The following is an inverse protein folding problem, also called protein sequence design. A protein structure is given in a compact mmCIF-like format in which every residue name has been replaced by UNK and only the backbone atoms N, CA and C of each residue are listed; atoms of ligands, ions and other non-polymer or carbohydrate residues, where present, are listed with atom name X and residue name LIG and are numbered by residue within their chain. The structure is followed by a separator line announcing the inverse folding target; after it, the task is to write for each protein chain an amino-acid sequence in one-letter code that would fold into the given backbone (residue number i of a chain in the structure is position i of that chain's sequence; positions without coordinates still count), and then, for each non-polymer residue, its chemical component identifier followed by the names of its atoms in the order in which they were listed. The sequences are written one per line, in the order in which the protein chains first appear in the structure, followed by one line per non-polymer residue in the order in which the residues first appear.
data_IF_815849450473
#
_entry.id   IF_815849450473
#
_cell.length_a   1.000
_cell.length_b   1.000
_cell.length_c   1.000
_cell.angle_alpha   90.00
_cell.angle_beta   90.00
_cell.angle_gamma   90.00
#
_symmetry.space_group_name_H-M   'P 1'
#
loop_
_entity.id
_entity.type
_entity.pdbx_description
1 polymer ?
#
# COMPACT_ATOMS: atom_id res chain seq x y z
N UNK A 1 11.22 -13.02 -0.77
CA UNK A 1 9.53 -12.09 0.28
C UNK A 1 8.44 -12.88 0.37
N UNK A 2 8.09 -12.80 1.42
CA UNK A 2 7.24 -13.38 2.12
C UNK A 2 5.59 -12.92 1.25
N UNK A 3 4.43 -13.52 0.78
CA UNK A 3 3.53 -12.73 0.79
C UNK A 3 2.37 -12.70 2.01
N UNK A 4 1.74 -11.90 1.67
CA UNK A 4 0.90 -11.66 3.50
C UNK A 4 -0.27 -11.00 2.65
N UNK A 5 -1.66 -11.64 3.12
CA UNK A 5 -3.30 -11.39 2.81
C UNK A 5 -3.39 -10.67 3.79
N UNK A 6 -4.13 -9.30 3.83
CA UNK A 6 -4.70 -8.53 4.76
C UNK A 6 -6.21 -8.43 4.19
N UNK A 7 -7.08 -8.15 5.25
CA UNK A 7 -8.53 -7.27 5.20
C UNK A 7 -8.38 -6.14 5.21
N UNK A 8 -8.91 -4.99 4.04
CA UNK A 8 -8.91 -3.69 4.10
C UNK A 8 -9.88 -3.28 3.74
N UNK A 9 -10.53 -2.07 4.13
CA UNK A 9 -11.87 -1.37 3.59
C UNK A 9 -11.36 -1.14 1.72
N UNK A 10 -12.90 -0.82 1.43
CA UNK A 10 -12.75 -1.14 -0.22
C UNK A 10 -12.51 0.24 -0.10
N UNK A 11 -12.84 1.45 0.06
CA UNK A 11 -12.57 2.53 -0.08
C UNK A 11 -11.27 2.76 0.23
N UNK A 12 -10.27 2.71 1.08
CA UNK A 12 -8.67 2.45 1.32
C UNK A 12 -7.87 1.55 -0.24
N UNK A 13 -8.40 0.49 -0.40
CA UNK A 13 -7.85 -0.06 -1.55
C UNK A 13 -8.05 0.71 -2.99
N UNK A 14 -9.32 1.75 -2.48
CA UNK A 14 -9.36 2.38 -4.19
C UNK A 14 -8.33 3.31 -4.22
N UNK A 15 -8.49 4.57 -3.20
CA UNK A 15 -7.18 5.35 -2.71
C UNK A 15 -6.04 4.67 -2.77
N UNK A 16 -5.66 3.63 -2.32
CA UNK A 16 -4.05 3.21 -2.62
C UNK A 16 -4.02 2.57 -4.10
N UNK A 17 -4.86 2.46 -4.55
CA UNK A 17 -5.01 2.25 -6.22
C UNK A 17 -5.30 3.42 -7.04
N UNK A 18 -5.68 4.59 -6.60
CA UNK A 18 -5.34 5.89 -7.38
C UNK A 18 -3.86 6.46 -7.00
N UNK A 19 -3.78 6.16 -5.79
CA UNK A 19 -2.23 6.24 -5.57
C UNK A 19 -0.76 5.63 -6.39
N UNK A 20 -1.09 4.33 -6.46
CA UNK A 20 -0.39 3.49 -7.07
C UNK A 20 -0.28 4.18 -8.71
N UNK A 21 -1.34 4.34 -9.21
CA UNK A 21 -1.38 4.64 -10.90
C UNK A 21 -1.12 6.25 -10.77
N UNK A 22 -0.86 6.95 -10.25
CA UNK A 22 -0.55 8.08 -10.04
C UNK A 22 1.18 8.16 -10.09
N UNK A 23 1.95 7.42 -9.64
CA UNK A 23 3.25 7.46 -9.07
C UNK A 23 3.58 6.78 -9.52
N UNK A 24 2.87 5.64 -10.60
CA UNK A 24 3.64 4.34 -11.49
C UNK A 24 4.31 3.58 -10.46
N UNK A 25 3.43 3.05 -9.15
CA UNK A 25 4.14 2.38 -8.33
C UNK A 25 3.40 1.22 -8.08
N UNK A 26 3.99 0.15 -7.71
CA UNK A 26 3.47 -1.27 -7.17
C UNK A 26 2.52 -0.95 -6.27
N UNK A 27 1.32 -1.83 -6.15
CA UNK A 27 0.84 -1.64 -4.61
C UNK A 27 1.39 -2.52 -3.76
N UNK A 28 2.33 -3.30 -4.23
CA UNK A 28 2.87 -3.70 -2.66
C UNK A 28 4.18 -2.40 -2.21
N UNK A 29 4.85 -2.00 -3.38
CA UNK A 29 5.41 -0.74 -2.73
C UNK A 29 5.17 0.13 -1.78
N UNK A 30 4.07 0.87 -2.43
CA UNK A 30 3.39 2.02 -1.57
C UNK A 30 3.33 1.01 -0.21
N UNK A 31 2.21 -0.17 0.00
CA UNK A 31 2.13 -0.69 1.45
C UNK A 31 3.57 -1.04 1.72
N UNK A 32 4.38 -1.34 0.84
CA UNK A 32 5.55 -1.42 1.99
C UNK A 32 6.36 0.05 2.99
N UNK A 33 6.00 1.16 1.74
CA UNK A 33 6.62 2.34 1.72
C UNK A 33 5.59 3.14 3.47
N UNK A 34 4.40 2.97 2.91
CA UNK A 34 3.61 2.85 4.38
C UNK A 34 3.66 2.45 5.72
N UNK A 35 3.75 1.28 5.19
CA UNK A 35 4.17 0.47 6.45
C UNK A 35 5.75 0.84 7.66
N UNK A 36 7.04 1.16 6.51
CA UNK A 36 8.38 1.83 7.24
C UNK A 36 7.76 3.10 7.99
N UNK A 37 7.11 3.93 7.00
CA UNK A 37 7.05 5.63 7.43
C UNK A 37 6.24 5.11 8.64
N UNK A 38 5.55 4.30 8.92
CA UNK A 38 4.63 3.97 10.24
C UNK A 38 5.24 3.47 11.51
N UNK A 39 6.19 2.88 10.97
CA UNK A 39 6.99 2.42 11.99
C UNK A 39 8.36 2.74 12.41
N UNK A 40 8.75 4.02 11.79
CA UNK A 40 10.07 4.80 12.29
C UNK A 40 9.20 6.17 12.82
N UNK A 41 8.00 6.28 12.76
CA UNK A 41 7.63 6.78 13.94
C UNK A 41 7.17 5.88 15.19
#
# INVERSE_FOLDING_TARGET
MRVITFKAEEELLQRLDLYAVNNRLSRSEIIRDAIKKYLED
#
